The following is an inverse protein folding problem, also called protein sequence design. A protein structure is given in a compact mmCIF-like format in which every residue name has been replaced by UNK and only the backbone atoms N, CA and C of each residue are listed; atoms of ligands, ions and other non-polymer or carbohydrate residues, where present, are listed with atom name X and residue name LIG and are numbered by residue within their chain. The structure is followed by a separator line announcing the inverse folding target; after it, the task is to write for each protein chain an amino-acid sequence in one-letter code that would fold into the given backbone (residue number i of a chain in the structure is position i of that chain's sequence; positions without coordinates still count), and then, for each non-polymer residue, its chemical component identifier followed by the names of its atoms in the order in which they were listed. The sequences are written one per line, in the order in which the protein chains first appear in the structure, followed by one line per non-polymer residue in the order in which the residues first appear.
data_IF_518802644555
#
_entry.id   IF_518802644555
#
_cell.length_a   1.000
_cell.length_b   1.000
_cell.length_c   1.000
_cell.angle_alpha   90.00
_cell.angle_beta   90.00
_cell.angle_gamma   90.00
#
_symmetry.space_group_name_H-M   'P 1'
#
loop_
_entity.id
_entity.type
_entity.pdbx_description
1 polymer ?
#
# COMPACT_ATOMS: atom_id res chain seq x y z
N UNK A 1 -0.22 -16.68 -18.43
CA UNK A 1 0.87 -16.00 -17.03
C UNK A 1 1.14 -14.67 -17.45
N UNK A 2 0.31 -13.81 -16.29
CA UNK A 2 0.34 -12.23 -16.47
C UNK A 2 1.31 -11.86 -15.38
N UNK A 3 2.61 -11.07 -16.51
CA UNK A 3 3.45 -10.67 -15.27
C UNK A 3 3.26 -9.41 -15.43
N UNK A 4 3.93 -8.19 -13.81
CA UNK A 4 3.46 -7.34 -13.70
C UNK A 4 4.56 -6.89 -12.99
N UNK A 5 4.86 -5.62 -12.98
CA UNK A 5 6.36 -4.69 -12.94
C UNK A 5 5.80 -3.98 -11.61
N UNK A 6 6.26 -4.75 -10.33
CA UNK A 6 5.42 -4.52 -8.89
C UNK A 6 6.00 -2.90 -8.96
N UNK A 7 7.32 -2.58 -8.99
CA UNK A 7 7.93 -1.39 -9.15
C UNK A 7 6.94 0.08 -9.97
N UNK A 8 6.26 -0.19 -10.66
CA UNK A 8 5.73 0.52 -11.68
C UNK A 8 4.13 0.79 -11.10
N UNK A 9 3.80 -0.39 -9.81
CA UNK A 9 2.09 -0.50 -9.05
C UNK A 9 2.53 0.92 -7.82
N UNK A 10 3.99 0.62 -7.20
CA UNK A 10 4.19 1.62 -6.28
C UNK A 10 3.74 3.44 -6.39
N UNK A 11 2.76 3.73 -5.73
CA UNK A 11 2.57 4.79 -5.53
C UNK A 11 0.96 5.59 -6.51
N UNK A 12 0.50 4.79 -6.99
CA UNK A 12 -0.53 4.75 -8.40
C UNK A 12 -2.00 4.50 -7.11
N UNK A 13 -2.93 5.36 -7.48
CA UNK A 13 -3.95 5.51 -7.12
C UNK A 13 -4.61 4.31 -6.69
N UNK A 14 -4.97 3.77 -6.09
CA UNK A 14 -6.32 2.86 -5.27
C UNK A 14 -7.49 3.45 -5.40
N UNK A 15 -8.77 2.11 -5.92
CA UNK A 15 -10.10 2.71 -6.26
C UNK A 15 -10.70 2.07 -5.60
N UNK A 16 -11.66 1.84 -4.59
CA UNK A 16 -12.78 1.04 -4.35
C UNK A 16 -13.88 0.67 -5.40
N UNK A 17 -14.87 -0.12 -5.28
CA UNK A 17 -15.59 -0.57 -6.07
C UNK A 17 -16.64 0.02 -6.82
N UNK A 18 -16.87 1.59 -6.10
CA UNK A 18 -17.29 2.47 -6.94
C UNK A 18 -16.76 3.95 -7.53
N UNK A 19 -15.34 3.46 -7.58
CA UNK A 19 -14.23 4.03 -7.97
C UNK A 19 -13.98 5.84 -7.32
N UNK A 20 -14.16 5.54 -6.35
CA UNK A 20 -13.55 6.52 -5.14
C UNK A 20 -12.22 6.03 -4.58
N UNK A 21 -11.51 7.23 -4.99
CA UNK A 21 -10.02 7.10 -4.28
C UNK A 21 -9.91 6.95 -3.53
N UNK A 22 -9.34 5.81 -2.77
CA UNK A 22 -9.26 5.05 -1.11
C UNK A 22 -7.69 5.89 -0.76
N UNK A 23 -6.84 6.22 -1.72
CA UNK A 23 -5.66 6.17 -0.88
C UNK A 23 -4.33 5.69 -2.30
N UNK A 24 -3.46 5.60 -1.82
CA UNK A 24 -2.12 5.04 -2.77
C UNK A 24 -1.71 3.69 -2.73
N UNK A 25 -1.21 3.23 -3.47
CA UNK A 25 -0.60 1.76 -2.98
C UNK A 25 0.69 1.86 -2.72
N UNK A 26 1.35 2.04 -1.12
CA UNK A 26 2.79 2.62 -1.03
C UNK A 26 3.52 1.35 -0.52
N UNK A 27 3.25 0.16 -0.63
CA UNK A 27 4.09 -1.30 0.31
C UNK A 27 3.39 -2.10 -0.96
N UNK A 28 4.15 -3.52 -0.60
CA UNK A 28 3.70 -4.77 -0.51
C UNK A 28 4.46 -5.63 0.95
N UNK A 29 3.82 -6.25 1.41
CA UNK A 29 4.50 -7.22 2.08
C UNK A 29 4.56 -8.75 0.84
N UNK A 30 5.53 -9.44 1.11
CA UNK A 30 6.33 -10.88 0.62
C UNK A 30 6.70 -11.33 2.10
N UNK A 31 6.16 -12.76 1.78
CA UNK A 31 7.06 -13.96 2.48
C UNK A 31 7.38 -14.86 1.60
N UNK A 32 9.01 -15.37 2.24
CA UNK A 32 9.45 -16.76 1.55
C UNK A 32 8.69 -17.78 1.80
N UNK A 33 8.30 -18.46 0.30
CA UNK A 33 8.08 -19.43 0.20
C UNK A 33 8.74 -20.67 -0.28
N UNK A 34 9.41 -21.51 0.25
CA UNK A 34 10.35 -22.47 -0.58
C UNK A 34 11.67 -21.54 -1.21
N UNK A 35 11.76 -21.45 -1.76
CA UNK A 35 12.50 -21.07 -3.28
C UNK A 35 11.82 -19.30 -3.70
N UNK A 36 10.74 -19.32 -3.08
CA UNK A 36 9.94 -18.34 -3.98
C UNK A 36 9.76 -17.47 -2.86
N UNK A 37 9.41 -16.40 -3.75
CA UNK A 37 8.80 -14.79 -2.59
C UNK A 37 7.77 -14.48 -3.32
N UNK A 38 6.66 -14.81 -2.23
CA UNK A 38 4.91 -14.59 -2.31
C UNK A 38 4.21 -13.38 -1.75
N UNK A 39 4.05 -12.13 -2.33
CA UNK A 39 2.96 -11.11 -2.05
C UNK A 39 1.79 -11.42 -1.11
N UNK A 40 1.80 -11.21 0.37
CA UNK A 40 0.76 -11.29 0.48
C UNK A 40 -0.18 -10.31 0.79
N UNK A 41 0.29 -8.74 1.08
CA UNK A 41 -0.14 -8.21 1.50
C UNK A 41 0.00 -6.44 0.61
N UNK A 42 -0.89 -5.63 0.52
CA UNK A 42 -0.85 -4.36 -0.06
C UNK A 42 -1.00 -3.50 1.04
N UNK A 43 -0.20 -2.46 0.94
CA UNK A 43 -0.48 -1.11 1.96
C UNK A 43 -0.96 -0.14 1.53
N UNK A 44 -2.11 0.84 1.35
CA UNK A 44 -2.43 1.70 0.75
C UNK A 44 -2.72 2.85 1.47
N UNK A 45 -1.91 4.06 1.26
CA UNK A 45 -1.98 5.31 2.49
C UNK A 45 -2.42 6.45 1.82
N UNK A 46 -2.87 7.61 2.38
CA UNK A 46 -3.17 9.05 1.55
C UNK A 46 -1.73 9.45 1.50
N UNK A 47 -0.91 9.92 1.71
CA UNK A 47 0.47 10.60 1.12
C UNK A 47 1.63 10.19 0.95
N UNK A 48 2.44 9.52 0.71
CA UNK A 48 3.29 10.01 -0.42
C UNK A 48 4.94 9.76 0.28
N UNK A 49 4.95 9.89 2.04
CA UNK A 49 5.93 9.40 2.69
C UNK A 49 6.48 8.50 3.82
N UNK A 50 6.63 7.01 3.36
CA UNK A 50 7.26 6.11 4.42
C UNK A 50 8.58 5.29 3.46
N UNK A 51 9.40 6.78 3.20
CA UNK A 51 11.15 6.72 3.45
C UNK A 51 11.49 5.22 2.89
N UNK A 52 11.72 5.17 1.39
CA UNK A 52 12.34 4.18 0.63
C UNK A 52 13.15 2.90 1.81
N UNK A 53 13.42 2.18 2.76
CA UNK A 53 13.99 1.45 3.55
C UNK A 53 15.07 2.14 4.07
N UNK A 54 15.62 3.26 4.03
CA UNK A 54 16.59 3.80 4.62
C UNK A 54 17.04 5.28 5.19
N UNK A 55 16.02 6.34 4.81
CA UNK A 55 15.86 7.74 5.18
C UNK A 55 14.83 7.78 6.49
N UNK A 56 14.13 6.60 6.48
CA UNK A 56 12.69 6.45 8.24
C UNK A 56 13.61 6.44 9.66
N UNK A 57 15.39 6.51 9.54
CA UNK A 57 15.50 7.16 11.06
C UNK A 57 16.25 8.49 11.13
N UNK A 58 16.29 8.98 10.53
CA UNK A 58 16.32 10.74 10.05
C UNK A 58 15.37 11.66 9.93
N UNK A 59 14.91 11.29 9.52
CA UNK A 59 13.32 12.10 9.02
C UNK A 59 12.06 11.94 10.25
N UNK A 60 12.29 10.68 10.82
CA UNK A 60 11.42 10.40 12.19
C UNK A 60 12.09 10.84 13.54
N UNK A 61 13.50 11.31 13.51
CA UNK A 61 14.27 12.31 14.43
C UNK A 61 13.84 13.94 14.29
N UNK A 62 14.03 14.40 12.68
CA UNK A 62 13.44 15.66 12.66
C UNK A 62 12.33 16.28 12.99
N UNK A 63 10.91 14.86 12.90
CA UNK A 63 9.65 15.73 13.00
C UNK A 63 9.31 15.62 14.39
N UNK A 64 9.85 14.65 15.35
CA UNK A 64 9.35 14.44 16.61
C UNK A 64 9.57 15.72 17.62
N UNK A 65 9.98 16.61 17.69
CA UNK A 65 10.27 17.87 18.29
C UNK A 65 8.75 18.69 18.00
N UNK A 66 8.36 18.51 16.33
CA UNK A 66 7.53 19.12 16.25
C UNK A 66 5.60 18.65 15.92
N UNK A 67 5.46 17.88 16.96
CA UNK A 67 4.47 17.27 17.39
C UNK A 67 3.23 16.56 16.40
N UNK A 68 3.75 17.01 15.50
CA UNK A 68 2.56 15.89 14.32
C UNK A 68 2.47 14.58 14.38
N UNK A 69 1.68 14.26 15.32
CA UNK A 69 0.87 13.37 14.99
C UNK A 69 0.03 12.89 13.88
N UNK A 70 1.14 12.86 12.48
CA UNK A 70 0.40 12.69 11.45
C UNK A 70 -0.43 10.79 11.63
N UNK A 71 -1.75 11.01 11.27
CA UNK A 71 -2.65 10.14 11.36
C UNK A 71 -2.40 9.29 10.24
N UNK A 72 -1.04 8.60 10.23
CA UNK A 72 -0.88 7.81 9.20
C UNK A 72 -2.65 6.42 8.68
N UNK A 73 -3.33 6.76 8.26
CA UNK A 73 -4.06 6.07 7.97
C UNK A 73 -3.42 5.00 6.85
N UNK A 74 -3.43 4.08 7.40
CA UNK A 74 -2.63 2.67 6.75
C UNK A 74 -3.60 2.10 6.44
N UNK A 75 -4.41 1.40 4.86
CA UNK A 75 -5.14 -0.11 5.06
C UNK A 75 -4.49 -0.82 4.35
N UNK A 76 -4.26 -1.77 5.33
CA UNK A 76 -3.51 -3.47 4.68
C UNK A 76 -4.80 -3.96 4.31
N UNK A 77 -4.34 -4.79 2.73
CA UNK A 77 -4.99 -5.26 1.49
C UNK A 77 -4.74 -6.48 1.35
N UNK A 78 -5.55 -7.26 2.00
CA UNK A 78 -5.12 -8.96 1.25
C UNK A 78 -4.67 -8.69 -0.23
N UNK A 79 -3.43 -10.21 -0.85
CA UNK A 79 -3.36 -9.64 -2.11
C UNK A 79 -4.19 -10.24 -3.13
N UNK A 80 -5.11 -11.06 -2.59
CA UNK A 80 -5.90 -11.50 -3.72
C UNK A 80 -7.47 -10.42 -3.94
N UNK A 81 -7.39 -9.19 -2.94
CA UNK A 81 -8.23 -8.41 -3.16
C UNK A 81 -7.88 -6.64 -3.90
N UNK A 82 -7.08 -7.03 -4.46
CA UNK A 82 -6.74 -5.65 -5.61
C UNK A 82 -7.05 -6.54 -6.74
N UNK A 83 -7.48 -5.98 -7.98
CA UNK A 83 -7.36 -6.28 -8.96
C UNK A 83 -6.45 -5.58 -9.90
N UNK A 84 -5.48 -6.34 -10.30
CA UNK A 84 -4.35 -6.35 -11.12
C UNK A 84 -4.85 -6.70 -12.82
N UNK A 85 -6.11 -7.14 -13.15
CA UNK A 85 -6.47 -6.67 -14.33
C UNK A 85 -6.06 -5.92 -15.64
N UNK A 86 -6.14 -4.49 -14.78
CA UNK A 86 -5.77 -3.37 -15.31
C UNK A 86 -4.85 -2.41 -14.25
N UNK A 87 -3.36 -2.42 -14.43
CA UNK A 87 -2.65 -1.96 -13.24
C UNK A 87 -2.45 -0.52 -13.88
N UNK A 88 -3.16 0.42 -15.06
CA UNK A 88 -3.31 1.55 -14.74
C UNK A 88 -4.49 2.07 -14.65
N UNK A 89 -5.54 0.87 -13.48
CA UNK A 89 -6.44 1.44 -12.69
C UNK A 89 -6.58 0.76 -11.77
N UNK A 90 -5.55 0.56 -10.43
CA UNK A 90 -5.94 0.03 -9.67
C UNK A 90 -7.42 -0.19 -8.61
N UNK A 91 -7.70 -1.47 -8.60
CA UNK A 91 -9.35 -1.64 -7.93
C UNK A 91 -9.11 -2.52 -6.98
N UNK A 92 -10.31 -2.50 -5.68
CA UNK A 92 -10.91 -3.26 -4.51
C UNK A 92 -11.49 -4.22 -5.43
N UNK A 93 -11.82 -6.19 -5.70
CA UNK A 93 -12.28 -6.46 -5.77
C UNK A 93 -13.73 -6.41 -4.85
N UNK A 94 -13.32 -6.48 -3.77
CA UNK A 94 -14.61 -6.62 -2.79
C UNK A 94 -13.81 -6.40 -1.70
N UNK A 95 -14.48 -5.30 -0.34
CA UNK A 95 -13.61 -5.60 0.95
C UNK A 95 -14.99 -5.03 1.47
N UNK A 96 -15.47 -5.31 2.56
CA UNK A 96 -16.30 -5.28 3.63
C UNK A 96 -15.97 -3.74 4.87
N UNK A 97 -16.92 -3.24 5.06
CA UNK A 97 -16.61 -1.89 5.53
C UNK A 97 -15.77 -2.60 6.84
N UNK A 98 -14.58 -1.26 6.74
CA UNK A 98 -13.21 -1.90 8.25
C UNK A 98 -13.91 -2.13 9.12
N UNK A 99 -13.35 -2.21 10.32
CA UNK A 99 -13.07 -2.86 11.54
C UNK A 99 -12.31 -1.68 12.20
N UNK A 100 -12.34 -0.75 12.66
CA UNK A 100 -11.66 -0.19 13.34
C UNK A 100 -11.26 -0.88 14.80
N UNK A 101 -10.34 -0.89 15.50
CA UNK A 101 -9.73 -1.29 16.72
C UNK A 101 -8.70 -0.28 17.30
#
# INVERSE_FOLDING_TARGET
MTEVRLELLLGKQVYDRNDQPIGRLQEVKAEERGSDVVVTEYHIGALGLMERLSALVIVRALLRPLGLKQDVSMRIVPWPDIDLSDTGHLKLRDLAPKSDI
#
